data_IF_791416755728
#
_entry.id   IF_791416755728
#
_cell.length_a   1.000
_cell.length_b   1.000
_cell.length_c   1.000
_cell.angle_alpha   90.00
_cell.angle_beta   90.00
_cell.angle_gamma   90.00
#
_symmetry.space_group_name_H-M   'P 1'
#
loop_
_entity.id
_entity.type
_entity.pdbx_description
1 polymer ?
#
# COMPACT_ATOMS: atom_id res chain seq x y z
N UNK A 1 -13.49 33.61 18.28
CA UNK A 1 -12.80 32.38 17.62
C UNK A 1 -13.27 30.74 17.26
N UNK A 2 -13.22 30.73 16.57
CA UNK A 2 -13.67 29.47 16.49
C UNK A 2 -12.79 28.28 16.82
N UNK A 3 -13.32 27.96 17.48
CA UNK A 3 -12.47 26.66 18.41
C UNK A 3 -12.19 25.79 17.23
N UNK A 4 -10.42 25.55 17.49
CA UNK A 4 -9.77 24.54 16.56
C UNK A 4 -8.79 23.91 17.40
N UNK A 5 -9.69 23.01 18.16
CA UNK A 5 -9.20 21.79 19.18
C UNK A 5 -9.09 20.90 18.70
N UNK A 6 -8.61 19.74 18.97
CA UNK A 6 -8.30 18.59 17.56
C UNK A 6 -9.95 17.94 17.74
N UNK A 7 -10.66 17.92 19.15
CA UNK A 7 -12.46 17.44 18.85
C UNK A 7 -12.96 18.15 17.92
N UNK A 8 -12.63 19.62 18.06
CA UNK A 8 -13.40 20.51 16.80
C UNK A 8 -13.36 19.99 15.54
N UNK A 9 -12.12 20.16 15.09
CA UNK A 9 -11.29 19.80 14.17
C UNK A 9 -12.01 18.38 13.28
N UNK A 10 -11.79 17.39 13.98
CA UNK A 10 -12.15 16.07 13.73
C UNK A 10 -13.68 16.08 13.87
N UNK A 11 -14.73 16.85 14.62
CA UNK A 11 -16.02 16.74 14.65
C UNK A 11 -16.39 17.58 12.91
N UNK A 12 -15.94 18.40 13.02
CA UNK A 12 -16.00 19.16 10.87
C UNK A 12 -15.07 18.16 9.93
N UNK A 13 -14.90 16.85 10.43
CA UNK A 13 -14.15 16.26 9.12
C UNK A 13 -14.98 16.13 7.82
N UNK A 14 -16.24 15.63 8.00
CA UNK A 14 -17.47 15.31 6.90
C UNK A 14 -17.68 16.36 6.18
N UNK A 15 -17.63 17.59 6.77
CA UNK A 15 -17.63 18.90 5.94
C UNK A 15 -16.19 19.31 5.16
N UNK A 16 -14.92 19.41 5.77
CA UNK A 16 -14.06 19.76 5.48
C UNK A 16 -13.82 18.45 4.40
N UNK A 17 -13.87 17.76 4.41
CA UNK A 17 -13.80 16.10 3.13
C UNK A 17 -14.74 16.65 2.01
N UNK A 18 -16.06 16.76 2.10
CA UNK A 18 -16.70 16.82 0.88
C UNK A 18 -16.25 18.45 0.69
N UNK A 19 -15.89 19.62 0.95
CA UNK A 19 -15.51 20.70 0.71
C UNK A 19 -14.11 20.08 -0.50
N UNK A 20 -13.11 19.25 -0.44
CA UNK A 20 -11.79 19.16 -1.01
C UNK A 20 -11.85 18.08 -1.30
N UNK A 21 -12.50 17.01 -1.65
CA UNK A 21 -12.87 16.00 -2.64
C UNK A 21 -13.40 16.35 -3.82
N UNK A 22 -14.56 17.15 -3.70
CA UNK A 22 -15.28 17.18 -5.04
C UNK A 22 -16.52 16.27 -5.01
N UNK A 23 -16.41 15.62 -4.41
CA UNK A 23 -17.58 14.53 -4.17
C UNK A 23 -18.16 14.24 -3.00
N UNK A 24 -19.69 14.16 -3.26
CA UNK A 24 -20.35 13.69 -1.51
C UNK A 24 -20.10 12.07 -1.67
N UNK A 25 -19.82 12.01 -0.09
CA UNK A 25 -19.53 10.43 -0.01
C UNK A 25 -21.13 10.21 0.72
N UNK A 26 -21.98 10.85 0.96
CA UNK A 26 -23.12 10.19 1.25
C UNK A 26 -23.94 10.18 0.75
N UNK A 27 -23.88 10.74 -0.76
CA UNK A 27 -25.11 9.96 -1.94
C UNK A 27 -24.43 8.98 -1.98
N UNK A 28 -23.39 7.61 -1.66
CA UNK A 28 -23.03 6.72 -1.80
C UNK A 28 -23.32 5.54 -0.45
N UNK A 29 -24.24 6.44 0.48
CA UNK A 29 -24.09 5.63 1.57
C UNK A 29 -25.91 4.59 1.24
N UNK A 30 -26.10 3.17 1.85
CA UNK A 30 -26.61 2.27 1.21
C UNK A 30 -27.26 1.58 2.17
N UNK A 31 -26.68 1.36 3.73
CA UNK A 31 -26.94 1.00 5.06
C UNK A 31 -26.37 1.60 5.67
N UNK A 32 -26.19 1.25 6.98
CA UNK A 32 -25.93 1.25 8.37
C UNK A 32 -23.77 1.41 7.83
N UNK A 33 -23.78 0.56 7.23
CA UNK A 33 -22.60 -0.15 7.09
C UNK A 33 -21.92 0.29 5.35
N UNK A 34 -23.48 -0.41 4.76
CA UNK A 34 -23.29 -0.68 2.68
C UNK A 34 -22.93 0.85 2.56
N UNK A 35 -22.02 0.71 1.67
CA UNK A 35 -20.98 2.02 0.61
C UNK A 35 -20.93 1.21 -0.51
N UNK A 36 -21.82 2.11 -1.50
CA UNK A 36 -21.98 1.70 -2.94
C UNK A 36 -20.24 2.58 -3.53
N UNK A 37 -19.17 1.46 -3.28
CA UNK A 37 -17.88 2.07 -3.65
C UNK A 37 -17.95 1.68 -5.24
N UNK A 38 -18.57 1.05 -6.24
CA UNK A 38 -18.23 1.19 -7.34
C UNK A 38 -18.73 2.39 -7.72
N UNK A 39 -20.03 2.51 -7.62
CA UNK A 39 -20.82 3.93 -8.25
C UNK A 39 -19.50 5.05 -7.90
N UNK A 40 -19.04 5.35 -6.31
CA UNK A 40 -17.90 6.24 -5.72
C UNK A 40 -16.55 5.88 -7.21
N UNK A 41 -16.56 5.41 -7.49
CA UNK A 41 -15.42 5.35 -8.10
C UNK A 41 -15.67 5.33 -9.90
N UNK A 42 -16.85 4.89 -10.22
CA UNK A 42 -17.79 5.09 -11.77
C UNK A 42 -17.72 6.72 -11.67
N UNK A 43 -17.75 7.67 -10.81
CA UNK A 43 -18.46 8.61 -10.85
C UNK A 43 -17.20 9.60 -10.38
N UNK A 44 -15.50 9.17 -10.22
CA UNK A 44 -14.70 10.27 -10.35
C UNK A 44 -14.35 10.27 -12.28
N UNK A 45 -15.38 9.81 -12.94
CA UNK A 45 -15.13 10.21 -14.81
C UNK A 45 -13.90 9.75 -15.16
N UNK A 46 -13.39 9.15 -14.54
CA UNK A 46 -11.95 8.29 -14.95
C UNK A 46 -12.43 6.57 -15.48
N UNK A 47 -12.49 6.40 -16.71
CA UNK A 47 -12.03 4.77 -17.21
C UNK A 47 -10.82 4.54 -17.32
N UNK A 48 -10.51 3.38 -17.81
CA UNK A 48 -8.54 3.05 -18.03
C UNK A 48 -8.21 4.03 -19.20
N UNK A 49 -9.00 4.13 -19.64
CA UNK A 49 -8.03 4.79 -21.37
C UNK A 49 -8.30 6.49 -20.69
N UNK A 50 -9.28 7.18 -20.40
CA UNK A 50 -8.91 8.37 -19.99
C UNK A 50 -7.89 8.76 -18.73
N UNK A 51 -8.07 7.50 -17.93
CA UNK A 51 -6.74 7.83 -16.54
C UNK A 51 -5.24 7.32 -17.08
N UNK A 52 -4.69 6.39 -18.20
CA UNK A 52 -4.03 6.76 -18.56
C UNK A 52 -3.78 7.56 -19.65
N UNK A 53 -4.76 8.32 -20.56
CA UNK A 53 -4.13 9.33 -21.03
C UNK A 53 -3.60 10.55 -20.14
N UNK A 54 -4.13 10.52 -18.90
CA UNK A 54 -3.77 12.04 -18.02
C UNK A 54 -2.61 11.54 -17.37
N UNK A 55 -1.87 10.36 -17.03
CA UNK A 55 -0.97 9.67 -16.44
C UNK A 55 0.79 9.57 -17.89
N UNK A 56 0.08 9.33 -18.80
CA UNK A 56 1.12 9.64 -20.20
C UNK A 56 1.56 10.79 -20.53
N UNK A 57 -0.14 12.20 -20.18
CA UNK A 57 0.77 13.07 -20.24
C UNK A 57 1.97 13.81 -18.93
N UNK A 58 1.98 13.60 -17.43
CA UNK A 58 3.17 13.61 -16.70
C UNK A 58 3.88 12.65 -16.58
N UNK A 59 4.08 11.71 -18.21
CA UNK A 59 5.42 10.79 -17.84
C UNK A 59 5.12 9.45 -17.31
N UNK A 60 3.93 9.42 -16.83
CA UNK A 60 3.02 8.09 -15.54
C UNK A 60 3.09 7.00 -16.65
N UNK A 61 3.43 5.90 -15.87
CA UNK A 61 2.98 4.56 -16.36
C UNK A 61 3.59 4.11 -17.36
N UNK A 62 3.27 3.22 -18.40
CA UNK A 62 4.31 2.39 -19.32
C UNK A 62 5.30 2.34 -18.65
N UNK A 63 5.89 1.55 -17.92
CA UNK A 63 7.13 1.40 -16.84
C UNK A 63 7.16 -0.36 -17.10
N UNK A 64 8.88 -0.32 -17.46
CA UNK A 64 9.14 -1.78 -17.71
C UNK A 64 8.77 -3.13 -17.03
N UNK A 65 8.44 -4.10 -17.73
CA UNK A 65 8.33 -5.28 -17.76
C UNK A 65 9.54 -6.20 -17.63
N UNK A 66 10.15 -6.29 -17.00
CA UNK A 66 11.42 -7.09 -16.62
C UNK A 66 11.57 -8.96 -16.23
N UNK A 67 11.89 -9.70 -16.94
CA UNK A 67 11.64 -11.11 -16.86
C UNK A 67 13.24 -11.15 -16.49
N UNK A 68 12.97 -11.61 -14.89
CA UNK A 68 14.06 -11.89 -14.25
C UNK A 68 14.95 -13.82 -14.78
N UNK A 69 15.92 -13.61 -15.61
CA UNK A 69 16.05 -15.24 -16.01
C UNK A 69 17.32 -15.03 -14.72
N UNK A 70 18.67 -14.65 -13.93
CA UNK A 70 18.92 -15.12 -13.31
C UNK A 70 18.44 -15.68 -11.98
N UNK A 71 17.71 -14.60 -11.24
CA UNK A 71 16.75 -14.93 -10.29
C UNK A 71 16.09 -16.31 -10.54
N UNK A 72 15.14 -16.19 -11.13
CA UNK A 72 14.50 -17.41 -11.89
C UNK A 72 15.07 -18.99 -11.80
N UNK A 73 16.77 -18.83 -12.24
CA UNK A 73 17.97 -19.99 -12.97
C UNK A 73 18.13 -20.00 -10.76
N UNK A 74 18.45 -19.39 -10.01
CA UNK A 74 18.54 -19.71 -8.45
C UNK A 74 18.02 -19.82 -8.11
N UNK A 75 16.36 -19.82 -8.11
CA UNK A 75 15.36 -20.37 -8.00
C UNK A 75 15.20 -21.77 -8.15
N UNK A 76 15.00 -22.07 -9.53
CA UNK A 76 14.63 -23.40 -10.09
C UNK A 76 16.32 -24.43 -9.45
N UNK A 77 17.19 -24.29 -9.19
CA UNK A 77 18.61 -24.52 -9.04
C UNK A 77 18.51 -25.37 -7.17
N UNK A 78 17.70 -24.52 -6.40
CA UNK A 78 16.79 -25.08 -4.83
C UNK A 78 15.32 -25.69 -5.45
N UNK A 79 14.91 -25.38 -6.14
CA UNK A 79 13.34 -26.34 -5.84
C UNK A 79 13.13 -27.59 -6.34
N UNK A 80 12.31 -27.92 -5.97
CA UNK A 80 11.85 -29.30 -6.76
C UNK A 80 12.01 -29.43 -8.15
N UNK A 81 12.14 -30.85 -8.84
CA UNK A 81 12.02 -31.14 -10.08
C UNK A 81 11.13 -30.40 -10.74
N UNK A 82 11.00 -29.95 -11.74
CA UNK A 82 10.09 -29.23 -12.46
C UNK A 82 9.04 -28.53 -12.12
N UNK A 83 9.56 -27.50 -10.51
CA UNK A 83 9.33 -26.27 -9.78
C UNK A 83 10.51 -25.31 -10.49
N UNK A 84 9.78 -24.28 -9.92
CA UNK A 84 10.79 -22.82 -9.85
C UNK A 84 9.72 -22.05 -10.98
N UNK A 85 8.96 -21.49 -10.73
CA UNK A 85 8.20 -20.19 -12.09
C UNK A 85 8.89 -19.11 -12.33
N UNK A 86 8.89 -18.57 -13.97
CA UNK A 86 9.13 -17.69 -13.90
C UNK A 86 8.98 -16.62 -13.56
N UNK A 87 10.03 -15.49 -13.44
CA UNK A 87 9.52 -14.79 -12.08
C UNK A 87 9.95 -13.07 -13.30
N UNK A 88 8.69 -12.55 -12.99
CA UNK A 88 8.85 -10.78 -14.11
C UNK A 88 8.74 -9.90 -12.91
N UNK A 89 9.45 -8.92 -13.07
CA UNK A 89 9.19 -7.84 -12.24
C UNK A 89 8.54 -6.53 -13.40
N UNK A 90 7.41 -6.03 -12.68
CA UNK A 90 7.00 -4.59 -13.22
C UNK A 90 7.30 -3.53 -12.72
N UNK A 91 8.31 -2.66 -13.32
CA UNK A 91 9.41 -2.21 -12.37
C UNK A 91 8.83 -1.00 -12.20
N UNK A 92 7.88 -0.58 -11.28
CA UNK A 92 7.56 0.79 -11.12
C UNK A 92 8.35 2.02 -10.68
N UNK A 93 9.41 1.74 -10.02
CA UNK A 93 10.13 2.39 -9.90
C UNK A 93 11.04 3.38 -10.96
N UNK A 94 10.57 3.10 -12.23
CA UNK A 94 10.86 4.18 -13.43
C UNK A 94 9.71 4.71 -13.44
N UNK A 95 8.87 5.07 -12.73
CA UNK A 95 7.91 6.86 -12.80
C UNK A 95 8.83 7.73 -11.97
N UNK A 96 8.43 9.21 -12.30
CA UNK A 96 8.82 9.87 -12.24
C UNK A 96 9.68 10.63 -10.95
N UNK A 97 8.76 10.18 -9.65
CA UNK A 97 8.77 10.04 -8.48
C UNK A 97 10.29 9.31 -7.75
N UNK A 98 9.99 7.98 -8.51
CA UNK A 98 10.68 7.31 -8.43
C UNK A 98 9.52 5.66 -7.39
N UNK A 99 8.62 5.71 -8.18
CA UNK A 99 7.51 5.18 -7.36
C UNK A 99 6.35 4.79 -8.10
N UNK A 100 5.70 3.91 -7.45
CA UNK A 100 4.23 3.66 -8.13
C UNK A 100 3.12 4.42 -7.76
N UNK A 101 3.37 5.55 -6.83
CA UNK A 101 2.49 6.12 -6.15
C UNK A 101 2.22 7.48 -7.19
N UNK A 102 3.26 7.77 -8.62
CA UNK A 102 3.22 8.67 -9.34
C UNK A 102 1.10 8.39 -10.08
N UNK A 103 0.83 7.07 -10.44
CA UNK A 103 0.30 6.44 -10.93
C UNK A 103 -1.18 6.77 -10.10
N UNK A 104 -0.89 7.29 -8.63
CA UNK A 104 -2.10 7.58 -7.70
C UNK A 104 -1.91 9.12 -7.49
N UNK A 105 -1.07 9.75 -7.35
CA UNK A 105 -0.53 11.21 -7.77
C UNK A 105 -0.89 11.60 -8.86
N UNK A 106 -1.29 11.18 -9.77
CA UNK A 106 -1.18 11.72 -11.57
C UNK A 106 -2.80 11.91 -11.18
N UNK A 107 -3.82 11.23 -10.86
CA UNK A 107 -5.17 11.29 -11.11
C UNK A 107 -5.50 12.10 -10.21
N UNK A 108 -4.99 12.09 -8.57
CA UNK A 108 -5.78 13.56 -7.56
C UNK A 108 -5.48 14.78 -8.30
N UNK A 109 -4.10 14.61 -8.49
CA UNK A 109 -3.78 16.45 -8.84
C UNK A 109 -4.10 16.76 -10.43
N UNK A 110 -4.34 15.57 -11.27
CA UNK A 110 -5.16 16.43 -12.30
C UNK A 110 -6.52 16.64 -12.04
N UNK A 111 -7.55 16.04 -11.26
CA UNK A 111 -8.59 16.35 -10.35
C UNK A 111 -9.04 17.67 -10.11
N UNK A 112 -8.18 17.58 -8.64
CA UNK A 112 -7.53 19.27 -8.45
C UNK A 112 -7.54 20.54 -9.74
N UNK A 113 -6.79 20.28 -10.38
CA UNK A 113 -6.29 20.64 -11.27
C UNK A 113 -7.98 21.42 -12.62
N UNK A 114 -8.19 20.25 -12.57
CA UNK A 114 -9.31 20.16 -13.53
C UNK A 114 -10.74 20.77 -12.69
N UNK A 115 -10.68 20.97 -11.56
CA UNK A 115 -11.71 21.05 -10.93
C UNK A 115 -11.70 22.86 -9.96
N UNK A 116 -10.25 23.63 -10.49
CA UNK A 116 -9.96 25.07 -10.47
C UNK A 116 -9.73 24.96 -9.00
N UNK A 117 -9.29 23.85 -8.18
CA UNK A 117 -8.65 24.07 -6.72
C UNK A 117 -6.64 25.06 -7.17
N UNK A 118 -6.78 25.86 -6.28
CA UNK A 118 -5.46 26.32 -6.08
C UNK A 118 -4.16 26.09 -5.72
N UNK A 119 -4.08 24.70 -5.37
CA UNK A 119 -3.37 23.45 -4.34
C UNK A 119 -4.12 22.05 -3.91
N UNK A 120 -3.01 21.38 -3.43
CA UNK A 120 -2.90 20.21 -2.85
C UNK A 120 -2.12 19.56 -1.82
N UNK A 121 -3.15 19.21 -1.04
CA UNK A 121 -2.55 18.51 0.42
C UNK A 121 -2.67 17.20 0.52
N UNK A 122 -1.19 16.58 0.62
CA UNK A 122 -1.03 15.53 0.98
C UNK A 122 -0.50 14.82 2.52
N UNK A 123 -1.48 14.13 3.28
CA UNK A 123 -0.60 13.28 4.43
C UNK A 123 0.05 11.98 4.05
N UNK A 124 1.29 11.62 4.44
CA UNK A 124 2.39 11.10 4.26
C UNK A 124 2.86 10.45 5.11
N UNK A 125 3.86 9.05 5.20
CA UNK A 125 5.14 9.31 5.55
C UNK A 125 6.11 8.74 4.61
N UNK A 126 6.05 8.99 3.51
CA UNK A 126 7.07 8.43 2.60
C UNK A 126 7.03 8.92 1.20
N UNK A 127 6.52 7.97 -0.05
CA UNK A 127 6.87 8.31 -1.58
C UNK A 127 5.45 8.83 -1.96
N UNK A 128 4.45 8.39 -1.26
CA UNK A 128 3.38 9.41 -1.88
C UNK A 128 3.56 10.96 -1.77
N UNK A 129 4.09 11.73 -0.47
CA UNK A 129 4.13 12.94 -0.88
C UNK A 129 5.19 13.46 -2.04
N UNK A 130 6.27 12.86 -2.01
CA UNK A 130 6.68 13.16 -3.24
C UNK A 130 6.43 12.46 -4.59
N UNK A 131 5.61 11.90 -4.55
CA UNK A 131 4.38 11.38 -5.79
C UNK A 131 3.56 12.62 -6.18
N UNK A 132 2.91 12.69 -5.01
CA UNK A 132 2.12 14.28 -5.45
C UNK A 132 2.55 16.04 -5.63
N UNK A 133 3.84 15.61 -4.69
CA UNK A 133 4.62 16.95 -5.17
C UNK A 133 5.00 16.88 -6.58
N UNK A 134 5.61 16.35 -6.99
CA UNK A 134 6.00 15.88 -8.14
C UNK A 134 5.11 16.35 -9.75
N UNK A 135 4.20 15.94 -9.26
CA UNK A 135 2.66 16.07 -9.94
C UNK A 135 2.14 17.30 -9.95
N UNK A 136 2.29 17.82 -9.07
CA UNK A 136 1.97 19.18 -8.58
C UNK A 136 2.29 20.52 -9.53
N UNK A 137 4.12 19.64 -9.28
CA UNK A 137 4.52 20.72 -9.99
C UNK A 137 4.07 20.88 -11.29
N UNK A 138 4.38 19.55 -11.97
CA UNK A 138 4.02 19.38 -13.80
C UNK A 138 2.14 20.29 -13.63
N UNK A 139 1.74 20.01 -12.78
CA UNK A 139 0.23 20.66 -12.89
C UNK A 139 0.44 22.16 -12.67
N UNK A 140 1.60 23.04 -12.16
CA UNK A 140 1.50 24.42 -11.38
C UNK A 140 0.25 24.86 -10.01
N UNK A 141 0.42 23.90 -9.49
CA UNK A 141 -0.61 23.94 -8.68
C UNK A 141 0.39 23.64 -7.49
N UNK A 142 0.09 24.62 -6.38
CA UNK A 142 0.67 24.86 -5.18
C UNK A 142 0.89 22.95 -4.32
N UNK A 143 1.91 22.77 -3.73
CA UNK A 143 2.08 21.63 -2.98
C UNK A 143 1.57 21.74 -1.29
N UNK A 144 0.92 21.60 -0.47
CA UNK A 144 1.41 20.99 1.42
C UNK A 144 1.51 19.88 1.41
N UNK A 145 2.81 19.44 1.69
CA UNK A 145 2.56 17.58 2.37
C UNK A 145 3.20 17.54 3.77
N UNK A 146 1.96 17.12 4.87
CA UNK A 146 2.33 16.63 6.69
C UNK A 146 2.69 15.31 6.32
N UNK A 147 4.05 15.49 7.05
CA UNK A 147 5.00 14.74 6.63
C UNK A 147 5.02 13.69 8.11
N UNK A 148 5.24 12.66 9.12
CA UNK A 148 5.81 12.00 9.83
C UNK A 148 7.10 11.70 9.88
N UNK A 149 7.89 13.07 9.52
CA UNK A 149 9.73 12.18 9.55
C UNK A 149 10.28 12.23 10.72
N UNK A 150 10.01 12.39 11.95
CA UNK A 150 10.14 11.71 13.19
C UNK A 150 9.64 10.66 13.63
N UNK A 151 10.15 8.99 14.93
CA UNK A 151 9.84 8.65 15.54
C UNK A 151 9.06 9.48 16.60
N UNK A 152 8.26 8.53 17.18
CA UNK A 152 7.45 9.16 18.49
C UNK A 152 8.46 10.11 19.64
N UNK A 153 10.00 9.25 19.48
CA UNK A 153 10.72 10.16 20.53
C UNK A 153 11.51 11.26 19.77
N UNK A 154 11.33 11.97 18.56
CA UNK A 154 11.77 12.73 17.81
C UNK A 154 13.19 12.87 17.42
N UNK A 155 13.42 11.10 16.56
CA UNK A 155 14.72 10.58 16.01
C UNK A 155 14.33 10.71 14.79
N UNK A 156 14.58 11.38 13.39
CA UNK A 156 14.68 11.57 12.16
C UNK A 156 15.21 10.60 11.78
N UNK A 157 13.91 10.05 10.81
CA UNK A 157 14.48 9.15 10.04
C UNK A 157 14.92 9.41 8.76
N UNK A 158 16.43 8.26 8.18
CA UNK A 158 16.80 9.04 7.47
C UNK A 158 16.38 8.60 5.77
N UNK A 159 15.15 7.96 5.62
CA UNK A 159 14.66 7.20 4.20
C UNK A 159 13.50 8.06 4.14
N UNK A 160 13.00 8.67 5.50
CA UNK A 160 11.78 10.09 4.72
C UNK A 160 12.67 11.25 5.03
N UNK A 161 13.60 11.73 5.22
CA UNK A 161 14.52 12.36 4.88
C UNK A 161 14.70 12.96 3.61
N UNK A 162 15.23 11.73 2.84
CA UNK A 162 15.20 11.72 1.58
C UNK A 162 13.85 12.27 0.43
N UNK A 163 12.68 11.53 0.94
CA UNK A 163 11.52 12.21 0.59
C UNK A 163 10.90 13.62 1.22
N UNK A 164 11.25 13.64 2.36
CA UNK A 164 11.14 15.64 2.38
C UNK A 164 12.08 16.47 1.25
N UNK A 165 13.18 16.14 1.68
CA UNK A 165 14.36 16.72 0.63
C UNK A 165 13.49 16.70 -1.20
N UNK A 166 12.94 15.49 -1.48
CA UNK A 166 12.05 15.32 -3.02
C UNK A 166 11.20 16.47 -2.74
N UNK A 167 10.12 16.57 -2.12
CA UNK A 167 9.02 17.10 -1.67
C UNK A 167 9.74 18.50 -2.18
N UNK A 168 10.80 19.17 -1.20
CA UNK A 168 11.09 20.28 -1.57
C UNK A 168 11.52 21.00 -2.78
N UNK A 169 12.81 19.62 -3.30
CA UNK A 169 13.07 20.28 -4.83
C UNK A 169 12.06 20.39 -5.78
N UNK A 170 10.69 19.87 -5.34
CA UNK A 170 9.49 19.58 -6.31
C UNK A 170 8.65 20.97 -6.10
N UNK A 171 9.13 22.17 -4.99
CA UNK A 171 8.65 23.31 -4.60
C UNK A 171 7.37 22.76 -3.66
N UNK A 172 7.22 22.11 -3.18
CA UNK A 172 6.30 21.57 -2.25
C UNK A 172 6.53 22.15 -0.65
N UNK A 173 5.40 22.72 0.57
CA UNK A 173 5.84 23.04 1.56
C UNK A 173 5.98 21.75 2.17
N UNK A 174 6.32 21.52 3.29
CA UNK A 174 6.60 20.22 4.14
C UNK A 174 6.21 20.66 5.69
N UNK A 175 5.25 20.28 5.68
CA UNK A 175 5.01 20.26 7.47
C UNK A 175 5.71 19.09 7.95
N UNK A 176 6.50 19.12 9.32
CA UNK A 176 7.15 17.82 9.32
C UNK A 176 7.21 17.44 10.98
N UNK A 177 6.17 16.37 10.70
CA UNK A 177 5.93 15.87 12.79
C UNK A 177 6.87 14.92 13.01
N UNK A 178 6.22 14.33 14.03
CA UNK A 178 6.91 12.65 15.12
C UNK A 178 5.78 12.53 14.55
N UNK A 179 5.59 10.69 14.49
CA UNK A 179 4.49 9.71 14.46
C UNK A 179 3.57 9.77 15.45
N UNK A 180 2.36 10.10 14.97
CA UNK A 180 1.40 10.45 16.15
C UNK A 180 -0.29 10.64 15.52
N UNK A 181 -0.85 10.59 16.46
CA UNK A 181 -2.80 11.32 16.22
C UNK A 181 -2.60 12.50 15.05
N UNK A 182 -1.23 13.30 15.74
CA UNK A 182 -1.62 14.67 14.94
C UNK A 182 -1.44 15.15 13.44
N UNK A 183 -0.87 13.65 12.85
CA UNK A 183 -0.77 13.85 11.29
C UNK A 183 -2.24 14.11 10.92
N UNK A 184 -3.68 13.43 10.95
CA UNK A 184 -4.74 13.48 10.76
C UNK A 184 -5.63 15.15 10.70
N UNK A 185 -5.21 15.37 12.26
CA UNK A 185 -5.65 16.66 12.54
C UNK A 185 -4.71 17.63 11.79
N UNK A 186 -3.55 18.59 11.48
CA UNK A 186 -2.86 19.11 10.83
C UNK A 186 -3.16 18.88 9.53
N UNK A 187 -3.59 17.62 8.68
CA UNK A 187 -4.00 17.74 7.51
C UNK A 187 -5.47 18.23 7.50
N UNK A 188 -6.27 18.14 8.38
CA UNK A 188 -8.05 18.33 8.13
C UNK A 188 -7.62 19.73 8.11
N UNK A 189 -7.04 20.44 9.04
CA UNK A 189 -6.70 21.86 9.25
C UNK A 189 -6.13 22.80 8.18
N UNK A 190 -5.04 22.18 7.83
CA UNK A 190 -4.36 22.64 6.45
C UNK A 190 -5.23 22.80 5.22
N UNK A 191 -6.50 21.57 5.10
CA UNK A 191 -7.54 21.43 3.65
C UNK A 191 -8.34 22.68 4.43
N UNK A 192 -8.92 22.90 5.63
CA UNK A 192 -9.72 23.70 6.20
C UNK A 192 -9.55 25.71 5.84
N UNK A 193 -7.95 25.35 6.19
CA UNK A 193 -7.34 26.81 5.89
C UNK A 193 -7.00 27.40 4.69
N UNK A 194 -6.91 26.17 3.97
CA UNK A 194 -6.24 26.54 2.27
C UNK A 194 -7.75 26.40 1.48
N UNK A 195 -8.26 25.85 1.09
CA UNK A 195 -9.11 25.47 0.71
C UNK A 195 -8.85 24.36 -0.36
N UNK A 196 -7.48 23.95 -0.17
CA UNK A 196 -6.93 22.70 -1.42
C UNK A 196 -7.57 21.49 -1.65
N UNK A 197 -7.21 20.98 -2.35
CA UNK A 197 -7.86 19.44 -2.73
C UNK A 197 -7.00 18.60 -2.23
N UNK A 198 -8.10 17.54 -1.44
CA UNK A 198 -7.57 16.40 -0.68
C UNK A 198 -6.69 15.49 -1.48
N UNK A 199 -5.54 15.72 -1.75
CA UNK A 199 -4.91 14.67 -2.50
C UNK A 199 -4.34 13.10 -1.41
N UNK A 200 -5.78 12.76 -0.80
CA UNK A 200 -5.19 11.71 0.14
C UNK A 200 -4.96 10.13 -0.66
N UNK A 201 -4.31 9.26 0.13
CA UNK A 201 -4.32 8.25 -0.54
C UNK A 201 -4.94 6.85 -0.57
N UNK A 202 -6.41 7.13 -0.36
CA UNK A 202 -7.48 6.17 -0.16
C UNK A 202 -9.10 7.33 -0.48
N UNK A 203 -8.41 7.91 -1.52
CA UNK A 203 -9.32 9.06 -2.35
C UNK A 203 -9.81 7.55 -3.49
N UNK A 204 -10.88 7.85 -3.93
CA UNK A 204 -11.63 6.57 -5.03
C UNK A 204 -10.76 7.40 -6.65
N UNK A 205 -10.05 8.62 -6.83
CA UNK A 205 -8.66 8.83 -7.65
C UNK A 205 -7.79 8.26 -7.41
N UNK A 206 -7.50 7.95 -6.14
CA UNK A 206 -6.41 7.32 -5.87
C UNK A 206 -6.26 5.52 -6.08
N UNK A 207 -6.99 4.98 -6.12
CA UNK A 207 -7.52 3.56 -6.61
C UNK A 207 -7.54 3.63 -7.82
N UNK A 208 -8.28 4.54 -8.76
CA UNK A 208 -8.64 4.37 -9.98
C UNK A 208 -6.92 4.72 -10.50
N UNK A 209 -6.52 5.15 -9.97
CA UNK A 209 -4.98 5.71 -10.78
C UNK A 209 -3.94 4.49 -10.65
N UNK A 210 -4.52 3.59 -9.81
CA UNK A 210 -3.53 2.27 -9.71
C UNK A 210 -4.41 1.06 -10.55
N UNK A 211 -5.29 1.16 -10.88
CA UNK A 211 -5.94 0.32 -12.01
C UNK A 211 -4.90 0.08 -13.31
N UNK A 212 -4.61 1.21 -13.63
CA UNK A 212 -4.00 1.08 -14.32
C UNK A 212 -2.91 0.44 -14.62
N UNK A 213 -2.37 0.43 -13.79
CA UNK A 213 -1.12 -0.67 -13.29
C UNK A 213 -1.03 -2.16 -13.59
N UNK A 214 -2.23 -2.44 -12.74
CA UNK A 214 -2.74 -4.03 -13.08
C UNK A 214 -3.03 -4.28 -14.16
N UNK A 215 -4.07 -3.49 -15.04
CA UNK A 215 -4.20 -3.36 -16.46
C UNK A 215 -2.97 -3.65 -17.49
N UNK A 216 -1.95 -2.66 -17.41
CA UNK A 216 -0.72 -2.51 -18.26
C UNK A 216 0.26 -3.59 -17.47
N UNK A 217 0.14 -4.31 -16.99
CA UNK A 217 0.64 -5.36 -16.82
C UNK A 217 0.64 -6.85 -17.00
N UNK A 218 -1.18 -6.80 -17.16
CA UNK A 218 -1.32 -7.81 -17.99
C UNK A 218 -0.97 -8.02 -19.52
N UNK A 219 -1.48 -6.92 -19.85
CA UNK A 219 -1.04 -6.33 -21.81
C UNK A 219 0.38 -6.38 -21.81
N UNK A 220 1.51 -6.38 -20.43
CA UNK A 220 2.43 -6.54 -21.18
C UNK A 220 3.24 -8.24 -20.65
N UNK A 221 2.62 -8.59 -20.14
CA UNK A 221 3.10 -10.25 -19.74
C UNK A 221 2.04 -10.86 -21.09
N UNK A 222 1.21 -10.60 -21.58
CA UNK A 222 0.69 -11.40 -22.26
C UNK A 222 1.18 -11.18 -24.11
N UNK A 223 1.54 -9.58 -24.22
CA UNK A 223 2.57 -9.38 -25.31
C UNK A 223 3.70 -10.25 -25.19
N UNK A 224 4.68 -10.34 -24.04
CA UNK A 224 5.99 -10.96 -23.84
C UNK A 224 5.57 -12.80 -24.05
N UNK A 225 4.71 -13.11 -23.25
CA UNK A 225 4.42 -14.36 -22.90
C UNK A 225 3.30 -15.58 -23.93
N UNK A 226 2.49 -14.21 -24.61
CA UNK A 226 1.31 -15.22 -24.73
C UNK A 226 0.06 -15.99 -23.89
N UNK A 227 0.62 -15.27 -22.52
CA UNK A 227 -0.27 -16.00 -21.14
C UNK A 227 -0.93 -15.12 -20.85
N UNK A 228 -1.81 -15.17 -19.53
CA UNK A 228 -1.68 -14.16 -18.23
C UNK A 228 -1.09 -14.45 -17.08
N UNK A 229 -0.50 -13.46 -16.46
CA UNK A 229 0.50 -14.15 -15.12
C UNK A 229 -0.52 -15.06 -14.01
N UNK A 230 0.03 -16.24 -13.61
CA UNK A 230 -0.61 -17.17 -12.59
C UNK A 230 -0.78 -16.62 -11.26
N UNK A 231 0.24 -15.85 -11.17
CA UNK A 231 0.42 -15.19 -9.69
C UNK A 231 0.70 -13.63 -9.50
N UNK A 232 0.42 -12.73 -8.93
CA UNK A 232 0.45 -11.31 -8.68
C UNK A 232 0.90 -11.10 -7.14
N UNK A 233 1.99 -10.30 -7.04
CA UNK A 233 2.66 -9.94 -5.41
C UNK A 233 2.86 -8.80 -5.87
N UNK A 234 2.47 -8.17 -4.40
CA UNK A 234 2.73 -6.69 -4.23
C UNK A 234 2.89 -6.23 -2.64
N UNK A 235 3.61 -5.59 -2.57
CA UNK A 235 4.17 -5.35 -1.19
C UNK A 235 2.50 -4.31 -1.10
N UNK A 236 2.43 -4.80 0.86
CA UNK A 236 1.54 -4.59 1.12
C UNK A 236 1.31 -3.21 2.45
N UNK A 237 1.09 -2.49 2.30
CA UNK A 237 0.44 -1.61 4.17
C UNK A 237 -0.59 -1.98 4.13
N UNK A 238 -1.29 -0.62 3.53
CA UNK A 238 -2.60 -0.17 3.39
C UNK A 238 -3.64 -0.44 2.55
N UNK A 239 -3.09 -1.15 1.57
CA UNK A 239 -4.48 -1.86 0.97
C UNK A 239 -4.31 -1.78 -0.36
N UNK A 240 -4.26 0.01 -0.73
CA UNK A 240 -4.22 0.52 -1.91
C UNK A 240 -4.13 -0.21 -3.19
N UNK A 241 -2.61 -0.27 -2.90
CA UNK A 241 -2.08 -1.19 -3.91
C UNK A 241 -2.46 -2.32 -4.35
N UNK A 242 -2.94 -3.54 -3.57
CA UNK A 242 -3.61 -4.71 -3.98
C UNK A 242 -4.74 -4.85 -4.57
N UNK A 243 -5.59 -3.63 -4.33
CA UNK A 243 -7.00 -2.94 -3.91
C UNK A 243 -7.12 -2.52 -6.20
N UNK A 244 -6.39 -1.67 -6.08
CA UNK A 244 -6.31 -0.87 -7.27
C UNK A 244 -5.47 -1.92 -8.46
N UNK A 245 -4.52 -2.73 -8.25
CA UNK A 245 -3.76 -3.69 -8.89
C UNK A 245 -4.64 -4.62 -9.68
N UNK A 246 -5.33 -5.28 -8.38
CA UNK A 246 -6.91 -6.66 -8.49
C UNK A 246 -7.73 -5.93 -9.78
N UNK A 247 -8.58 -5.07 -9.20
CA UNK A 247 -9.19 -4.47 -10.24
C UNK A 247 -8.78 -4.14 -11.25
N UNK A 248 -7.62 -3.30 -11.47
CA UNK A 248 -6.79 -3.74 -13.21
C UNK A 248 -6.53 -4.97 -13.50
N UNK A 249 -6.48 -6.02 -12.73
CA UNK A 249 -6.31 -7.34 -13.50
C UNK A 249 -7.52 -7.94 -14.16
N UNK A 250 -8.33 -7.58 -13.56
CA UNK A 250 -9.73 -8.49 -13.36
C UNK A 250 -10.51 -7.49 -14.88
N UNK A 251 -10.32 -6.04 -15.19
CA UNK A 251 -10.45 -5.43 -15.57
C UNK A 251 -9.46 -6.04 -17.57
N UNK A 252 -8.72 -6.16 -17.43
CA UNK A 252 -7.63 -7.00 -18.56
C UNK A 252 -7.91 -8.57 -18.43
N UNK A 253 -8.85 -8.85 -17.67
CA UNK A 253 -9.37 -10.36 -18.12
C UNK A 253 -8.76 -11.44 -17.28
N UNK A 254 -7.84 -11.13 -16.43
CA UNK A 254 -7.08 -12.04 -15.77
C UNK A 254 -7.71 -12.28 -14.36
N UNK A 255 -8.69 -13.03 -14.74
CA UNK A 255 -10.20 -13.20 -13.51
C UNK A 255 -9.38 -13.99 -12.65
N UNK A 256 -8.28 -15.32 -13.15
CA UNK A 256 -7.97 -16.81 -12.23
C UNK A 256 -6.35 -15.95 -11.52
N UNK A 257 -5.58 -15.06 -11.98
CA UNK A 257 -4.70 -14.48 -11.32
C UNK A 257 -4.74 -14.32 -10.22
N UNK A 258 -3.54 -15.37 -9.38
CA UNK A 258 -3.72 -14.59 -8.07
C UNK A 258 -3.32 -13.68 -7.42
N UNK A 259 -4.17 -13.15 -6.32
CA UNK A 259 -3.55 -11.79 -6.02
C UNK A 259 -2.68 -12.02 -4.61
N UNK A 260 -1.69 -11.98 -4.61
CA UNK A 260 -0.43 -12.28 -2.91
C UNK A 260 -0.48 -11.02 -2.74
N UNK A 261 -0.92 -10.30 -1.13
CA UNK A 261 0.05 -9.40 -0.61
C UNK A 261 1.38 -10.51 0.65
N UNK A 262 2.22 -9.02 0.40
CA UNK A 262 3.66 -9.43 1.13
C UNK A 262 4.00 -8.65 1.82
N UNK A 263 4.74 -9.12 3.07
CA UNK A 263 4.33 -8.01 4.43
C UNK A 263 5.88 -8.06 5.07
N UNK A 264 6.47 -7.27 5.79
CA UNK A 264 7.71 -7.74 6.31
C UNK A 264 7.07 -7.99 7.69
N UNK A 265 7.55 -8.59 8.50
CA UNK A 265 7.13 -9.40 9.74
C UNK A 265 7.65 -8.35 10.89
N UNK A 266 6.88 -7.39 11.39
CA UNK A 266 7.12 -6.82 12.86
C UNK A 266 6.45 -7.47 13.79
N UNK A 267 5.79 -8.28 13.89
CA UNK A 267 5.17 -9.12 15.35
C UNK A 267 3.83 -8.95 15.73
N UNK A 268 3.22 -7.94 14.28
CA UNK A 268 1.59 -8.21 14.07
C UNK A 268 1.22 -8.74 12.98
N UNK A 269 -0.07 -8.06 12.40
CA UNK A 269 -0.83 -8.73 11.57
C UNK A 269 -0.16 -8.35 9.89
N UNK A 270 0.57 -7.25 9.81
CA UNK A 270 1.48 -7.12 8.45
C UNK A 270 2.10 -5.54 8.90
N UNK A 271 3.06 -5.54 7.87
CA UNK A 271 3.90 -4.18 8.33
C UNK A 271 3.93 -3.12 8.59
N UNK A 272 2.29 -2.69 8.93
CA UNK A 272 1.82 -1.51 9.20
C UNK A 272 1.25 -1.55 10.97
N UNK A 273 0.92 -2.91 11.25
CA UNK A 273 0.94 -3.20 12.73
C UNK A 273 1.73 -4.06 13.25
N UNK A 274 1.92 -3.47 14.60
CA UNK A 274 3.06 -3.75 15.72
C UNK A 274 2.92 -4.10 17.16
N UNK A 275 3.22 -4.80 18.19
CA UNK A 275 2.59 -4.86 19.49
C UNK A 275 3.35 -3.68 20.27
N UNK A 276 4.98 -2.86 19.51
CA UNK A 276 5.47 -1.79 20.02
C UNK A 276 5.38 -0.90 18.89
N UNK A 277 4.25 -0.10 19.32
CA UNK A 277 4.10 0.82 18.41
C UNK A 277 5.65 2.03 18.03
N UNK A 278 6.53 1.57 18.60
CA UNK A 278 7.85 2.59 18.24
C UNK A 278 8.73 1.29 17.00
N UNK A 279 8.37 0.26 17.21
CA UNK A 279 9.44 -0.64 16.40
C UNK A 279 9.77 0.10 14.84
N UNK A 280 10.67 -0.47 14.67
CA UNK A 280 10.84 0.53 13.34
C UNK A 280 11.34 -0.37 12.06
N UNK A 281 10.57 -0.75 10.56
CA UNK A 281 10.92 -1.68 9.46
C UNK A 281 12.13 -0.81 8.88
N UNK A 282 13.45 -1.16 9.04
CA UNK A 282 14.53 -1.21 8.27
C UNK A 282 14.56 -1.38 6.60
N UNK A 283 13.17 -2.30 5.91
CA UNK A 283 13.11 -2.31 4.90
C UNK A 283 11.50 -1.18 4.20
N UNK A 284 11.68 -0.74 5.14
CA UNK A 284 10.05 -0.08 4.49
C UNK A 284 10.37 1.37 5.17
N UNK A 285 10.79 1.80 5.80
CA UNK A 285 11.49 2.71 6.85
C UNK A 285 10.01 3.11 7.46
N UNK A 286 8.96 2.28 7.53
CA UNK A 286 7.55 2.90 8.65
C UNK A 286 7.92 2.28 10.15
N UNK A 287 7.56 3.11 10.69
CA UNK A 287 7.33 2.92 12.55
C UNK A 287 5.87 1.71 11.98
N UNK A 288 5.48 0.84 12.84
CA UNK A 288 4.53 0.08 13.43
C UNK A 288 3.71 0.30 13.63
N UNK A 289 2.52 0.43 13.54
CA UNK A 289 0.61 0.33 14.03
C UNK A 289 0.45 -0.68 14.83
N UNK A 290 -0.38 -0.32 16.43
CA UNK A 290 -0.65 -1.20 17.03
C UNK A 290 -2.12 -1.84 16.72
N UNK A 291 -2.84 -1.52 15.19
CA UNK A 291 -3.62 -1.97 15.02
C UNK A 291 -3.76 -2.29 13.28
N UNK A 292 -4.03 -3.29 12.40
CA UNK A 292 -4.04 -3.20 10.63
C UNK A 292 -4.57 -2.47 9.97
N UNK A 293 -4.15 -1.77 8.88
CA UNK A 293 -4.72 -0.92 8.47
C UNK A 293 -5.56 -1.68 7.69
N UNK A 294 -5.28 -2.71 7.45
CA UNK A 294 -5.96 -3.63 6.14
C UNK A 294 -7.25 -4.19 6.98
N UNK A 295 -7.62 -4.04 8.26
CA UNK A 295 -8.67 -4.16 8.95
C UNK A 295 -9.71 -2.48 9.37
N UNK A 296 -9.13 -1.12 9.14
CA UNK A 296 -9.59 -0.25 9.20
C UNK A 296 -10.59 0.19 7.92
N UNK A 297 -12.19 0.21 8.23
CA UNK A 297 -13.24 0.22 7.37
C UNK A 297 -13.54 1.68 6.89
N UNK A 298 -12.77 2.46 7.88
CA UNK A 298 -12.78 4.20 7.36
C UNK A 298 -11.79 4.98 7.85
N UNK A 299 -11.17 6.27 7.70
CA UNK A 299 -9.92 7.26 7.90
C UNK A 299 -10.29 8.73 8.39
N UNK A 300 -9.58 9.07 9.20
CA UNK A 300 -9.27 10.17 9.34
C UNK A 300 -9.54 11.08 8.06
N UNK A 301 -8.48 10.74 6.96
CA UNK A 301 -8.39 11.83 5.64
C UNK A 301 -9.62 11.40 5.34
N UNK A 302 -9.97 10.19 4.47
CA UNK A 302 -11.43 9.93 3.82
C UNK A 302 -12.35 9.48 4.68
N UNK A 303 -13.48 9.70 4.42
CA UNK A 303 -14.97 9.44 5.51
C UNK A 303 -15.18 7.55 5.09
N UNK A 304 -14.50 6.87 3.76
CA UNK A 304 -15.12 5.74 3.13
C UNK A 304 -13.22 5.48 2.64
N UNK A 305 -12.35 4.74 3.07
CA UNK A 305 -11.34 3.82 2.72
C UNK A 305 -11.53 3.28 1.15
N UNK A 306 -10.92 3.65 0.43
CA UNK A 306 -11.35 2.76 -1.20
C UNK A 306 -10.46 1.98 -1.09
N UNK A 307 -9.55 1.73 -0.36
CA UNK A 307 -8.23 0.38 -0.57
C UNK A 307 -9.22 -0.48 -0.02
N UNK A 308 -9.65 -1.01 -0.64
CA UNK A 308 -10.68 -2.80 0.16
C UNK A 308 -10.29 -4.17 -0.17
N UNK A 309 -8.21 -4.39 -0.03
CA UNK A 309 -7.51 -5.43 -0.19
C UNK A 309 -8.18 -6.49 0.16
N UNK A 310 -8.73 -7.01 1.47
CA UNK A 310 -9.35 -8.33 1.85
C UNK A 310 -10.12 -8.65 0.89
N UNK A 311 -10.93 -8.26 0.28
CA UNK A 311 -11.68 -8.46 -0.63
C UNK A 311 -11.04 -8.77 -2.16
N UNK A 312 -10.13 -8.57 -2.06
CA UNK A 312 -8.79 -8.90 -3.48
C UNK A 312 -8.18 -10.01 -3.16
N UNK A 313 -7.36 -9.78 -1.61
CA UNK A 313 -6.96 -11.54 -1.63
C UNK A 313 -6.85 -12.41 -1.68
N UNK A 314 -6.01 -13.40 -2.25
CA UNK A 314 -6.57 -14.63 -2.55
C UNK A 314 -5.13 -15.03 -1.45
N UNK A 315 -3.95 -14.91 -0.70
CA UNK A 315 -3.06 -15.13 -0.08
C UNK A 315 -2.09 -13.93 0.44
N UNK A 316 -1.85 -13.89 1.96
CA UNK A 316 -1.19 -12.93 2.74
C UNK A 316 0.03 -13.38 3.16
N UNK A 317 1.31 -12.93 2.92
CA UNK A 317 2.33 -13.50 3.61
C UNK A 317 2.96 -12.48 4.09
N UNK A 318 3.92 -13.01 5.02
CA UNK A 318 5.31 -12.26 5.76
C UNK A 318 6.69 -12.78 5.30
N UNK A 319 7.85 -11.78 5.01
CA UNK A 319 8.75 -12.28 5.21
C UNK A 319 9.79 -11.65 6.37
N UNK A 320 10.80 -11.75 6.50
CA UNK A 320 11.52 -11.00 7.44
C UNK A 320 12.08 -10.08 6.90
N UNK A 321 12.74 -9.00 7.73
CA UNK A 321 13.77 -8.19 6.78
C UNK A 321 15.19 -8.94 6.29
N UNK A 322 16.07 -9.69 7.10
CA UNK A 322 16.51 -9.86 6.50
C UNK A 322 16.60 -10.74 5.32
N UNK A 323 15.69 -11.62 4.96
CA UNK A 323 15.38 -12.11 3.78
C UNK A 323 15.00 -11.13 2.49
N UNK A 324 14.56 -9.94 2.78
CA UNK A 324 14.15 -8.46 2.01
C UNK A 324 15.71 -8.10 1.96
N UNK A 325 16.43 -8.02 2.16
CA UNK A 325 18.09 -7.54 2.23
C UNK A 325 18.48 -8.34 1.37
N UNK A 326 18.77 -9.82 1.49
CA UNK A 326 19.23 -10.91 1.01
C UNK A 326 18.86 -10.88 -0.71
N UNK A 327 17.46 -10.33 -0.78
CA UNK A 327 16.88 -10.65 -2.11
C UNK A 327 17.04 -8.96 -3.25
N UNK A 328 17.27 -8.01 -2.29
CA UNK A 328 17.50 -6.82 -3.05
C UNK A 328 19.08 -6.81 -3.40
N UNK A 329 20.17 -7.44 -2.53
CA UNK A 329 21.38 -7.25 -3.13
C UNK A 329 21.50 -7.94 -4.21
N UNK A 330 20.32 -9.53 -4.10
CA UNK A 330 20.76 -10.50 -5.38
C UNK A 330 20.09 -10.10 -6.93
N UNK A 331 19.09 -9.23 -6.30
CA UNK A 331 18.84 -8.75 -7.98
C UNK A 331 19.46 -7.81 -8.66
N UNK A 332 20.40 -6.99 -7.46
CA UNK A 332 21.19 -6.21 -7.89
C UNK A 332 22.19 -6.63 -8.45
N UNK A 333 22.73 -7.68 -7.81
CA UNK A 333 24.24 -8.67 -8.11
C UNK A 333 24.00 -9.43 -9.63
N UNK A 334 22.88 -10.24 -9.54
CA UNK A 334 22.04 -11.09 -10.61
C UNK A 334 21.45 -10.45 -12.07
N UNK A 335 20.87 -9.19 -11.93
CA UNK A 335 20.24 -8.51 -12.85
C UNK A 335 20.62 -7.28 -13.03
N UNK A 336 21.10 -6.81 -12.33
CA UNK A 336 21.66 -5.49 -12.77
C UNK A 336 20.85 -4.45 -12.39
N UNK A 337 19.84 -4.70 -11.57
CA UNK A 337 18.72 -4.05 -11.23
C UNK A 337 18.77 -3.36 -9.54
N UNK A 338 19.23 -2.12 -9.69
CA UNK A 338 19.14 -1.52 -7.79
C UNK A 338 17.74 -1.07 -7.78
N UNK A 339 17.07 -1.76 -6.55
CA UNK A 339 15.34 -1.37 -6.02
C UNK A 339 15.80 -0.95 -4.89
N UNK A 340 14.36 -0.35 -4.48
CA UNK A 340 14.19 -0.48 -2.82
C UNK A 340 13.83 -1.37 -2.41
N UNK A 341 14.60 -1.82 -0.94
CA UNK A 341 13.75 -2.97 -0.42
C UNK A 341 12.29 -2.83 0.06
N UNK A 342 11.70 -1.29 0.13
CA UNK A 342 10.26 -1.74 0.31
C UNK A 342 9.38 -2.74 -1.00
N UNK A 343 9.59 -2.65 -1.95
CA UNK A 343 9.57 -2.84 -3.48
C UNK A 343 10.13 -4.67 -3.20
N UNK A 344 11.19 -5.21 -3.05
CA UNK A 344 11.69 -5.78 -3.01
C UNK A 344 11.03 -7.16 -1.62
N UNK A 345 10.26 -6.01 -0.74
CA UNK A 345 9.37 -7.52 0.25
C UNK A 345 8.54 -8.13 -0.95
N UNK A 346 8.10 -8.17 -1.83
CA UNK A 346 6.85 -8.69 -2.25
C UNK A 346 8.20 -9.71 -3.63
N UNK A 347 8.94 -9.04 -3.56
CA UNK A 347 10.71 -10.18 -4.61
C UNK A 347 10.95 -11.22 -3.47
N UNK A 348 10.81 -11.17 -2.24
CA UNK A 348 11.56 -11.90 -0.48
C UNK A 348 10.00 -13.17 -1.15
N UNK A 349 9.03 -12.68 -1.51
CA UNK A 349 8.24 -13.14 -1.04
C UNK A 349 7.55 -14.26 -2.12
N UNK A 350 7.89 -13.39 -3.58
CA UNK A 350 8.18 -14.60 -4.87
C UNK A 350 9.10 -15.49 -4.99
N UNK A 351 10.52 -15.04 -4.38
CA UNK A 351 11.47 -16.24 -4.46
C UNK A 351 11.12 -17.59 -3.71
N UNK A 352 10.14 -17.25 -2.43
CA UNK A 352 9.73 -18.54 -1.79
C UNK A 352 8.60 -19.36 -2.45
N UNK A 353 7.44 -18.89 -2.94
CA UNK A 353 6.37 -18.72 -3.45
C UNK A 353 6.63 -19.55 -5.30
N UNK A 354 7.89 -19.01 -5.99
CA UNK A 354 7.99 -19.13 -7.30
C UNK A 354 8.77 -21.20 -6.97
N UNK A 355 9.38 -21.27 -5.67
CA UNK A 355 9.83 -22.74 -5.58
C UNK A 355 8.64 -23.56 -5.35
N UNK A 356 7.28 -23.57 -5.33
CA UNK A 356 5.99 -24.46 -4.97
C UNK A 356 5.53 -24.45 -6.47
N UNK A 357 6.05 -23.69 -7.21
CA UNK A 357 5.25 -23.41 -8.83
C UNK A 357 5.61 -24.00 -9.70
N UNK A 358 4.98 -24.67 -10.65
CA UNK A 358 5.94 -25.37 -11.56
C UNK A 358 6.55 -24.61 -12.62
N UNK A 359 7.12 -24.91 -13.20
CA UNK A 359 8.32 -23.82 -13.93
C UNK A 359 7.89 -23.12 -15.17
N UNK A 360 6.35 -23.49 -15.65
CA UNK A 360 5.96 -22.82 -16.85
C UNK A 360 4.84 -21.68 -16.26
N UNK A 361 4.62 -21.37 -15.28
CA UNK A 361 4.30 -20.60 -14.58
C UNK A 361 4.98 -19.45 -14.11
N UNK A 362 3.97 -18.21 -14.53
CA UNK A 362 4.42 -16.74 -14.60
C UNK A 362 3.67 -15.90 -13.43
N UNK A 363 4.95 -15.72 -12.62
CA UNK A 363 5.27 -15.22 -10.65
C UNK A 363 5.26 -13.45 -11.44
N UNK A 364 4.66 -11.99 -11.14
CA UNK A 364 4.51 -10.74 -11.24
C UNK A 364 4.97 -10.41 -9.94
N UNK A 365 5.89 -9.80 -9.78
CA UNK A 365 6.56 -9.13 -8.83
C UNK A 365 6.32 -7.42 -9.15
N UNK A 366 5.51 -6.85 -7.97
CA UNK A 366 5.66 -5.50 -8.13
C UNK A 366 6.76 -4.62 -7.67
N UNK A 367 7.52 -4.50 -8.12
CA UNK A 367 8.48 -3.56 -7.43
C UNK A 367 8.41 -1.97 -7.59
N UNK A 368 7.87 -1.68 -6.42
CA UNK A 368 7.23 -0.43 -6.23
C UNK A 368 7.65 0.99 -6.45
N UNK A 369 9.58 1.21 -5.79
CA UNK A 369 9.67 2.01 -5.82
C UNK A 369 11.62 1.91 -5.97
N UNK A 370 11.70 3.14 -6.16
CA UNK A 370 13.68 3.41 -6.10
C UNK A 370 13.71 4.73 -4.89
N UNK A 371 13.96 4.38 -3.71
CA UNK A 371 13.91 5.30 -3.03
C UNK A 371 15.55 5.89 -2.39
N UNK A 372 16.34 6.14 -3.27
CA UNK A 372 17.79 6.61 -3.32
C UNK A 372 18.74 5.77 -2.23
N UNK A 373 20.13 6.24 -2.15
CA UNK A 373 21.14 6.33 -0.88
C UNK A 373 20.81 5.67 0.41
N UNK A 374 20.01 6.75 0.83
CA UNK A 374 19.17 6.23 2.69
C UNK A 374 18.67 5.00 2.72
N UNK A 375 17.86 4.03 1.50
CA UNK A 375 17.43 2.86 1.80
C UNK A 375 18.47 2.02 1.57
N UNK A 376 19.40 1.97 0.99
CA UNK A 376 20.26 1.27 0.57
C UNK A 376 20.38 -0.03 1.68
N UNK A 377 20.50 -1.03 1.56
CA UNK A 377 20.72 -2.06 2.67
C UNK A 377 22.04 -1.67 3.35
N UNK A 378 22.93 -1.85 3.00
CA UNK A 378 24.47 -1.01 3.54
C UNK A 378 24.22 0.59 4.52
N UNK A 379 22.94 1.31 4.07
CA UNK A 379 22.79 2.87 4.84
C UNK A 379 21.83 1.85 6.28
N UNK A 380 20.80 1.52 5.71
CA UNK A 380 19.63 0.85 6.51
C UNK A 380 20.05 -0.18 8.01
N UNK A 381 21.14 -1.58 7.27
CA UNK A 381 21.30 -2.15 8.72
C UNK A 381 22.75 -1.44 9.13
N UNK A 382 23.55 -0.60 8.98
CA UNK A 382 24.44 0.26 9.77
C UNK A 382 23.62 0.95 10.91
N UNK A 383 22.07 1.82 10.41
CA UNK A 383 21.29 2.60 10.82
C UNK A 383 21.06 1.47 12.35
N UNK A 384 20.46 0.12 11.88
CA UNK A 384 19.91 -0.79 12.80
C UNK A 384 20.84 -1.39 13.68
N UNK A 385 22.18 -1.51 13.49
CA UNK A 385 23.25 -1.63 14.08
C UNK A 385 23.12 -0.14 15.04
N UNK A 386 23.63 0.57 15.46
CA UNK A 386 23.81 1.79 15.80
C UNK A 386 22.08 2.20 16.76
N UNK A 387 21.12 1.78 16.22
CA UNK A 387 20.16 1.65 17.12
C UNK A 387 19.94 0.26 17.86
N UNK A 388 20.92 -0.26 18.17
CA UNK A 388 21.53 -1.41 19.00
C UNK A 388 20.19 -2.93 18.35
N UNK A 389 20.29 -3.03 16.86
CA UNK A 389 19.61 -4.00 16.68
C UNK A 389 20.92 -5.01 16.08
N UNK A 390 21.15 -6.49 16.53
CA UNK A 390 21.65 -7.36 16.10
C UNK A 390 21.74 -7.45 14.54
N UNK A 391 22.69 -7.49 13.87
CA UNK A 391 22.53 -8.06 12.35
C UNK A 391 24.13 -8.73 11.91
N UNK A 392 23.22 -9.90 11.69
CA UNK A 392 24.43 -11.37 11.61
C UNK A 392 23.87 -12.07 10.41
N UNK A 393 24.53 -12.87 10.24
CA UNK A 393 23.95 -13.88 9.19
C UNK A 393 23.60 -15.51 9.66
N UNK A 394 22.54 -16.07 8.99
CA UNK A 394 22.14 -17.43 9.61
C UNK A 394 20.79 -17.79 9.36
N UNK A 395 19.98 -18.80 10.17
CA UNK A 395 18.78 -19.15 9.44
C UNK A 395 17.39 -17.43 9.83
N UNK A 396 17.01 -17.07 8.87
CA UNK A 396 16.21 -15.98 8.62
C UNK A 396 15.09 -16.58 10.12
N UNK A 397 14.33 -17.44 10.68
CA UNK A 397 14.14 -18.12 11.44
C UNK A 397 14.25 -17.61 13.27
N UNK A 398 15.70 -17.29 12.78
CA UNK A 398 16.24 -16.40 14.00
C UNK A 398 15.55 -14.72 14.64
N UNK A 399 15.37 -14.66 13.34
CA UNK A 399 14.77 -13.31 12.90
C UNK A 399 14.15 -12.74 14.36
N UNK A 400 14.52 -11.95 15.10
CA UNK A 400 13.69 -11.00 16.17
C UNK A 400 13.36 -9.14 16.07
N UNK A 401 12.03 -9.16 15.09
CA UNK A 401 12.03 -7.60 15.36
C UNK A 401 11.94 -6.77 16.26
N UNK A 402 12.25 -5.85 16.10
CA UNK A 402 12.83 -5.17 17.17
C UNK A 402 14.48 -5.23 17.86
N UNK A 403 15.01 -6.43 17.31
CA UNK A 403 16.28 -7.09 18.67
C UNK A 403 17.02 -7.32 17.62
N UNK A 404 16.88 -8.13 16.68
CA UNK A 404 17.63 -8.84 15.38
C UNK A 404 17.32 -9.18 14.42
N UNK A 405 18.06 -8.78 13.42
CA UNK A 405 18.00 -8.83 11.55
C UNK A 405 18.75 -10.30 11.48
N UNK A 406 18.34 -11.13 11.18
CA UNK A 406 19.02 -12.54 10.16
C UNK A 406 18.83 -12.65 8.52
N UNK A 407 20.02 -12.08 8.00
CA UNK A 407 20.37 -12.52 6.41
C UNK A 407 20.76 -14.04 6.38
N UNK A 408 20.18 -14.08 5.50
CA UNK A 408 19.78 -15.81 5.02
C UNK A 408 21.49 -16.24 4.38
N UNK A 409 22.51 -17.05 4.66
CA UNK A 409 23.46 -17.57 4.06
C UNK A 409 23.09 -18.11 2.88
N UNK A 410 22.23 -18.66 2.60
CA UNK A 410 22.02 -19.27 1.59
C UNK A 410 20.05 -19.60 1.19
N UNK A 411 19.86 -19.17 -0.30
CA UNK A 411 19.14 -18.68 -0.58
C UNK A 411 17.60 -19.49 -0.58
N UNK A 412 18.02 -20.90 -0.33
CA UNK A 412 17.09 -22.13 -0.07
C UNK A 412 16.27 -21.96 1.49
N UNK A 413 17.13 -20.71 2.05
CA UNK A 413 16.43 -20.04 3.54
C UNK A 413 15.64 -19.30 3.70
N UNK A 414 15.08 -18.19 2.14
CA UNK A 414 14.52 -17.41 2.07
C UNK A 414 13.10 -18.26 2.20
N UNK A 415 12.02 -17.97 2.92
CA UNK A 415 11.14 -18.89 3.27
C UNK A 415 9.81 -17.44 3.27
N UNK A 416 8.76 -18.00 3.40
CA UNK A 416 7.36 -16.76 3.75
C UNK A 416 6.39 -17.63 4.74
N UNK A 417 5.65 -16.93 5.31
CA UNK A 417 4.61 -17.27 6.37
C UNK A 417 3.31 -17.14 6.01
N UNK A 418 2.95 -17.58 5.83
CA UNK A 418 1.06 -17.32 5.35
C UNK A 418 0.20 -16.82 6.91
N UNK A 419 -0.10 -15.43 6.60
CA UNK A 419 -1.08 -14.80 7.43
C UNK A 419 -2.76 -15.33 7.70
N UNK A 420 -3.13 -15.52 8.45
CA UNK A 420 -4.78 -15.63 9.00
C UNK A 420 -5.29 -14.94 8.09
N UNK A 421 -5.79 -15.13 6.93
CA UNK A 421 -6.87 -14.00 6.48
C UNK A 421 -8.10 -14.08 7.00
N UNK A 422 -8.41 -14.85 7.99
CA UNK A 422 -9.90 -15.33 8.24
C UNK A 422 -9.71 -14.44 9.14
N UNK A 423 -8.34 -14.52 10.21
CA UNK A 423 -8.16 -13.25 10.96
C UNK A 423 -8.40 -11.68 11.08
N UNK A 424 -8.37 -11.47 10.01
CA UNK A 424 -7.76 -10.13 9.55
C UNK A 424 -9.19 -9.73 8.62
N UNK A 425 -9.81 -10.84 8.15
CA UNK A 425 -11.66 -10.50 8.03
C UNK A 425 -12.43 -10.37 8.75
N UNK A 426 -12.41 -11.70 10.31
CA UNK A 426 -13.16 -11.47 11.53
C UNK A 426 -12.42 -9.84 12.42
N UNK A 427 -11.27 -9.75 11.85
CA UNK A 427 -11.06 -8.25 12.89
C UNK A 427 -11.46 -6.62 12.07
N UNK A 428 -11.91 -6.88 10.52
CA UNK A 428 -12.13 -5.88 9.93
C UNK A 428 -13.90 -6.10 10.22
N UNK A 429 -14.77 -6.89 10.39
CA UNK A 429 -16.51 -7.55 10.96
C UNK A 429 -16.28 -6.62 12.44
N UNK A 430 -15.48 -6.97 13.31
CA UNK A 430 -15.72 -6.39 14.45
C UNK A 430 -15.48 -5.04 14.34
N UNK A 431 -14.41 -4.37 13.92
CA UNK A 431 -14.21 -3.25 13.46
C UNK A 431 -15.55 -2.06 12.81
N UNK A 432 -16.53 -2.46 11.64
CA UNK A 432 -17.14 -2.55 10.47
C UNK A 432 -18.70 -2.18 12.23
N UNK A 433 -18.80 -3.01 12.95
CA UNK A 433 -19.59 -3.67 13.98
C UNK A 433 -19.50 -2.13 14.93
N UNK A 434 -18.25 -1.80 15.50
CA UNK A 434 -18.29 -1.41 16.55
C UNK A 434 -18.17 0.39 16.07
N UNK A 435 -18.18 0.76 14.85
CA UNK A 435 -17.95 2.19 13.83
C UNK A 435 -19.53 2.48 13.63
N UNK A 436 -20.42 1.31 13.59
CA UNK A 436 -22.16 1.21 13.13
C UNK A 436 -22.39 1.57 14.88
N UNK A 437 -21.95 0.93 15.86
CA UNK A 437 -22.89 1.52 17.18
C UNK A 437 -22.75 -0.62 17.71
N UNK A 438 -22.68 -0.82 18.67
CA UNK A 438 -23.01 -1.88 19.06
C UNK A 438 -24.86 -2.00 19.52
N UNK A 439 -25.24 -3.02 18.74
CA UNK A 439 -26.76 -3.15 18.61
C UNK A 439 -27.71 -2.23 17.54
N UNK A 440 -26.64 -1.43 16.92
CA UNK A 440 -27.80 -1.15 15.35
C UNK A 440 -27.93 -2.30 14.79
N UNK A 441 -29.32 -2.50 14.08
CA UNK A 441 -29.67 -3.64 13.36
C UNK A 441 -29.17 -3.24 11.99
N UNK A 442 -28.47 -4.52 11.51
CA UNK A 442 -27.57 -4.75 9.95
C UNK A 442 -28.67 -5.14 8.96
N UNK A 443 -28.73 -3.99 8.21
CA UNK A 443 -30.16 -4.75 6.86
C UNK A 443 -29.07 -5.49 6.13
N UNK A 444 -30.02 -6.56 5.47
CA UNK A 444 -29.70 -7.15 4.08
C UNK A 444 -28.48 -6.80 3.21
N UNK A 445 -28.97 -5.54 2.82
CA UNK A 445 -27.87 -4.49 2.39
C UNK A 445 -26.32 -4.62 2.88
N UNK A 446 -26.50 -4.76 4.72
CA UNK A 446 -25.20 -4.33 4.89
C UNK A 446 -24.61 -5.68 5.15
N UNK A 447 -25.54 -6.70 5.15
CA UNK A 447 -24.63 -8.31 5.20
C UNK A 447 -24.24 -8.28 4.23
N UNK A 448 -24.67 -8.04 2.88
CA UNK A 448 -24.22 -8.60 1.67
C UNK A 448 -22.92 -7.83 1.24
N UNK A 449 -22.78 -6.74 1.24
CA UNK A 449 -21.22 -5.60 1.29
C UNK A 449 -21.00 -6.21 2.08
N UNK A 450 -20.91 -6.69 3.64
CA UNK A 450 -19.23 -7.43 4.78
C UNK A 450 -19.68 -8.79 3.86
N UNK A 451 -20.17 -9.28 3.43
CA UNK A 451 -20.27 -10.46 2.77
C UNK A 451 -19.19 -10.66 1.95
N UNK A 452 -19.68 -9.62 0.82
CA UNK A 452 -18.68 -9.35 0.21
C UNK A 452 -17.36 -8.93 -0.14
N UNK A 453 -16.98 -7.74 1.27
CA UNK A 453 -15.82 -7.16 1.48
C UNK A 453 -15.04 -8.39 2.55
N UNK A 454 -15.50 -9.25 2.79
CA UNK A 454 -14.53 -10.13 3.48
C UNK A 454 -14.67 -11.55 3.06
N UNK A 455 -14.93 -11.79 1.54
CA UNK A 455 -15.23 -12.90 0.76
C UNK A 455 -16.09 -13.84 1.48
N UNK A 456 -16.85 -13.84 2.59
CA UNK A 456 -17.58 -14.71 3.22
C UNK A 456 -18.53 -14.96 2.38
N UNK A 457 -19.57 -16.08 2.42
CA UNK A 457 -20.97 -16.29 2.43
C UNK A 457 -21.82 -15.29 3.59
N UNK A 458 -23.36 -14.95 2.62
CA UNK A 458 -23.58 -14.07 3.83
C UNK A 458 -24.34 -15.16 4.58
N UNK A 459 -24.61 -16.55 4.86
CA UNK A 459 -25.21 -17.87 5.73
C UNK A 459 -24.13 -17.48 7.04
N UNK A 460 -22.33 -17.84 6.66
CA UNK A 460 -21.28 -17.45 7.51
C UNK A 460 -21.29 -16.56 7.86
N UNK A 461 -21.34 -15.59 7.45
CA UNK A 461 -21.19 -13.90 8.25
C UNK A 461 -21.98 -13.72 8.75
N UNK A 462 -23.95 -14.00 8.98
CA UNK A 462 -24.08 -13.53 9.46
C UNK A 462 -24.05 -14.44 11.59
N UNK A 463 -23.60 -15.53 11.10
CA UNK A 463 -23.32 -16.51 12.44
C UNK A 463 -22.23 -15.74 12.97
N UNK A 464 -20.75 -14.93 12.86
CA UNK A 464 -20.39 -14.09 12.97
C UNK A 464 -20.65 -13.21 13.62
N UNK A 465 -21.37 -12.18 12.61
CA UNK A 465 -22.16 -11.19 13.12
C UNK A 465 -23.07 -11.20 14.55
N UNK A 466 -23.84 -13.06 14.63
CA UNK A 466 -24.64 -12.94 16.24
C UNK A 466 -23.60 -12.68 17.04
N UNK A 467 -22.27 -13.94 16.65
CA UNK A 467 -21.22 -14.15 17.86
C UNK A 467 -20.76 -12.70 18.36
N UNK A 468 -20.52 -11.71 17.56
CA UNK A 468 -19.83 -10.27 17.71
C UNK A 468 -21.20 -9.54 18.79
N UNK A 469 -22.18 -9.61 18.25
CA UNK A 469 -23.36 -9.01 18.91
C UNK A 469 -23.26 -9.36 20.75
N UNK A 470 -23.31 -10.72 20.67
CA UNK A 470 -23.53 -11.44 21.73
C UNK A 470 -22.13 -11.19 22.79
N UNK A 471 -21.04 -10.76 22.38
CA UNK A 471 -20.04 -10.91 22.86
C UNK A 471 -19.66 -9.28 23.38
N UNK A 472 -20.57 -8.38 22.64
CA UNK A 472 -20.70 -6.54 22.73
C UNK A 472 -21.45 -6.36 23.74
N UNK A 473 -22.63 -6.84 24.12
CA UNK A 473 -23.75 -6.90 25.61
C UNK A 473 -23.56 -7.57 26.45
#
# INVERSE_FOLDING_TARGET
MTDESYTAIMAQRGSIIRASVGLDYEAYVRGALAFDYEQLLADTGYDLGTARAVQRRTAVGNTPLVELRNVTALVRAIAPPGKGARIFVKDEAANPSGSFKDRRASLSVHEASRQGYAGVVAATSGNYGAAVASQAAKAGLRCIVVQEAFDSRGVAQPEIAEKTRACEAYGAEVVRLSVGPELFYVFLRTLKETGYFNASLYTPYSIVGIETLGYELVEQVRGQTGRFPDVVIATHAGGGNVTGTARGLRKAGAVDALMVAASVDLSGLHMASDRDFNRKSFTTGHTGFSVPFTTWPDRADVPRNAARPLRYLDRFVTVTQGEVFYVTQALAALEGLERGPAGNTSLAAAFAIARELDEEQIVVVQETEYTGAGKHPTAQLNLARRMGIEVRRGDPRDNRPGRRIVIPEHPAQIAVVDLDLERLRRLYLERAVESAGTGTPLSAVDVEFLAAETRSTPAHLEEILHELQRKAG
#
